data_IF_146886630554
#
_entry.id   IF_146886630554
#
_cell.length_a   1.000
_cell.length_b   1.000
_cell.length_c   1.000
_cell.angle_alpha   90.00
_cell.angle_beta   90.00
_cell.angle_gamma   90.00
#
_symmetry.space_group_name_H-M   'P 1'
#
loop_
_entity.id
_entity.type
_entity.pdbx_description
1 polymer ?
#
# COMPACT_ATOMS: atom_id res chain seq x y z
N UNK A 1 -17.79 47.18 -21.22
CA UNK A 1 -19.03 46.76 -20.61
C UNK A 1 -18.52 45.04 -20.02
N UNK A 2 -18.64 45.10 -18.86
CA UNK A 2 -18.61 43.64 -18.05
C UNK A 2 -19.60 42.94 -17.91
N UNK A 3 -19.41 41.33 -18.81
CA UNK A 3 -20.28 40.41 -18.80
C UNK A 3 -20.36 40.13 -17.49
N UNK A 4 -21.67 39.96 -16.62
CA UNK A 4 -21.71 39.66 -15.84
C UNK A 4 -22.20 37.81 -15.21
N UNK A 5 -21.14 37.51 -14.51
CA UNK A 5 -21.29 36.01 -14.59
C UNK A 5 -22.69 35.63 -14.19
N UNK A 6 -23.59 34.58 -14.99
CA UNK A 6 -24.54 34.47 -14.63
C UNK A 6 -24.16 32.63 -13.98
N UNK A 7 -24.53 32.51 -12.59
CA UNK A 7 -24.85 31.33 -12.27
C UNK A 7 -26.28 30.84 -12.66
N UNK A 8 -26.49 30.44 -13.49
CA UNK A 8 -27.60 29.16 -13.97
C UNK A 8 -27.39 27.82 -13.80
N UNK A 9 -26.43 27.45 -12.86
CA UNK A 9 -26.04 26.56 -12.94
C UNK A 9 -27.09 25.97 -11.05
N UNK A 10 -28.23 25.37 -10.83
CA UNK A 10 -28.82 25.16 -10.09
C UNK A 10 -28.25 24.11 -9.22
N UNK A 11 -29.00 23.82 -8.20
CA UNK A 11 -28.63 22.39 -6.82
C UNK A 11 -27.72 21.02 -8.28
N UNK A 12 -28.37 20.69 -9.00
CA UNK A 12 -27.87 19.92 -10.20
C UNK A 12 -26.48 19.99 -10.11
N UNK A 13 -25.57 21.23 -10.60
CA UNK A 13 -24.45 21.47 -10.46
C UNK A 13 -23.38 21.13 -9.32
N UNK A 14 -23.89 21.57 -8.31
CA UNK A 14 -23.52 21.43 -6.87
C UNK A 14 -23.39 19.99 -6.32
N UNK A 15 -24.68 19.02 -6.90
CA UNK A 15 -25.16 17.72 -6.55
C UNK A 15 -24.41 16.92 -7.55
N UNK A 16 -23.76 16.81 -8.49
CA UNK A 16 -22.85 16.36 -9.64
C UNK A 16 -21.86 16.25 -8.97
N UNK A 17 -21.66 14.57 -8.31
CA UNK A 17 -20.10 14.60 -8.03
C UNK A 17 -19.23 14.69 -9.62
N UNK A 18 -18.52 16.28 -9.32
CA UNK A 18 -17.18 16.37 -10.25
C UNK A 18 -16.99 14.88 -10.09
N UNK A 19 -16.28 14.12 -11.01
CA UNK A 19 -15.66 13.13 -11.46
C UNK A 19 -14.13 13.55 -10.96
N UNK A 20 -14.06 13.21 -9.66
CA UNK A 20 -12.66 13.27 -8.61
C UNK A 20 -11.78 12.36 -9.74
N UNK A 21 -11.05 12.71 -10.09
CA UNK A 21 -9.98 12.31 -10.66
C UNK A 21 -9.29 11.65 -9.19
N UNK A 22 -9.80 10.37 -8.70
CA UNK A 22 -8.52 10.04 -7.72
C UNK A 22 -7.30 9.89 -8.34
N UNK A 23 -6.67 11.08 -8.03
CA UNK A 23 -5.48 10.99 -8.38
C UNK A 23 -5.00 9.82 -7.40
N UNK A 24 -4.53 8.71 -7.47
CA UNK A 24 -3.60 7.74 -7.44
C UNK A 24 -2.86 8.49 -7.10
N UNK A 25 -2.82 8.87 -5.89
CA UNK A 25 -0.92 9.74 -4.77
C UNK A 25 -0.03 8.32 -5.43
N UNK A 26 0.66 8.50 -6.56
CA UNK A 26 2.15 7.69 -6.51
C UNK A 26 2.67 8.11 -5.88
N UNK A 27 2.54 7.63 -4.35
CA UNK A 27 3.15 7.84 -3.55
C UNK A 27 4.63 6.94 -3.90
N UNK A 28 5.64 7.67 -4.48
CA UNK A 28 7.01 6.92 -5.07
C UNK A 28 7.41 5.94 -4.08
N UNK A 29 7.02 4.93 -5.07
CA UNK A 29 7.23 3.75 -4.40
C UNK A 29 8.80 3.04 -4.76
N UNK A 30 9.99 4.01 -5.19
CA UNK A 30 11.19 3.95 -5.46
C UNK A 30 11.49 2.01 -5.20
N UNK A 31 11.33 1.44 -6.11
CA UNK A 31 11.94 -0.14 -5.70
C UNK A 31 11.09 -1.20 -4.67
N UNK A 32 9.61 -0.88 -5.22
CA UNK A 32 9.20 -1.93 -4.81
C UNK A 32 8.88 -2.96 -5.32
N UNK A 33 9.58 -4.78 -5.30
CA UNK A 33 9.57 -5.31 -6.15
C UNK A 33 8.21 -6.47 -5.81
N UNK A 34 6.90 -6.24 -6.50
CA UNK A 34 5.55 -7.63 -6.48
C UNK A 34 6.21 -9.12 -6.59
N UNK A 35 6.19 -9.67 -5.41
CA UNK A 35 5.88 -11.16 -5.27
C UNK A 35 4.91 -11.88 -4.72
N UNK A 36 4.81 -12.41 -5.66
CA UNK A 36 3.32 -13.34 -4.87
C UNK A 36 3.95 -14.96 -4.45
N UNK A 37 3.21 -15.00 -3.70
CA UNK A 37 3.78 -16.46 -2.33
C UNK A 37 2.51 -17.01 -1.64
N UNK A 38 2.42 -18.50 -1.49
CA UNK A 38 1.41 -19.15 -1.35
C UNK A 38 1.49 -19.64 0.14
N UNK A 39 0.31 -18.91 0.86
CA UNK A 39 0.47 -19.20 2.22
C UNK A 39 -0.12 -20.28 2.79
N UNK A 40 -0.28 -21.23 3.79
CA UNK A 40 -1.35 -21.67 4.42
C UNK A 40 -2.48 -21.21 4.71
N UNK A 41 -3.75 -21.45 4.81
CA UNK A 41 -4.46 -21.06 5.59
C UNK A 41 -4.85 -20.42 7.00
N UNK A 42 -4.04 -21.44 7.57
CA UNK A 42 -4.14 -21.00 8.74
C UNK A 42 -3.37 -20.02 9.13
N UNK A 43 -2.25 -20.20 9.02
CA UNK A 43 -0.85 -18.82 8.72
C UNK A 43 -1.29 -17.25 8.32
N UNK A 44 -2.24 -17.32 7.23
CA UNK A 44 -3.08 -16.22 6.79
C UNK A 44 -3.81 -15.62 7.53
N UNK A 45 -4.81 -16.38 8.34
CA UNK A 45 -5.71 -16.12 9.19
C UNK A 45 -4.78 -15.45 10.53
N UNK A 46 -3.97 -16.04 11.06
CA UNK A 46 -3.01 -15.45 12.08
C UNK A 46 -2.57 -14.24 11.80
N UNK A 47 -1.98 -14.21 10.79
CA UNK A 47 -1.17 -13.13 10.20
C UNK A 47 -1.80 -11.64 9.70
N UNK A 48 -3.48 -11.93 9.17
CA UNK A 48 -4.65 -11.42 9.32
C UNK A 48 -4.76 -10.60 10.95
N UNK A 49 -5.30 -11.83 12.11
CA UNK A 49 -5.76 -11.03 13.09
C UNK A 49 -4.76 -10.33 13.80
N UNK A 50 -3.27 -10.50 13.72
CA UNK A 50 -2.08 -9.73 14.37
C UNK A 50 -2.27 -8.07 13.53
N UNK A 51 -2.12 -8.21 12.46
CA UNK A 51 -2.42 -7.30 11.72
C UNK A 51 -3.68 -5.67 12.07
N UNK A 52 -5.09 -7.06 11.88
CA UNK A 52 -5.75 -5.67 12.68
C UNK A 52 -5.91 -5.72 14.20
N UNK A 53 -5.34 -6.71 14.52
CA UNK A 53 -5.33 -5.75 16.44
C UNK A 53 -4.15 -4.59 16.87
N UNK A 54 -2.90 -5.09 15.74
CA UNK A 54 -1.96 -3.66 16.15
C UNK A 54 -2.41 -2.35 15.15
N UNK A 55 -3.39 -2.49 14.17
CA UNK A 55 -3.90 -1.30 13.22
C UNK A 55 -2.65 -1.03 12.22
N UNK A 56 -1.97 -1.92 11.64
CA UNK A 56 -0.68 -1.99 10.89
C UNK A 56 -1.39 -2.71 9.66
N UNK A 57 -1.00 -2.35 8.42
CA UNK A 57 -1.15 -3.08 7.27
C UNK A 57 -0.43 -3.85 7.15
N UNK A 58 -1.28 -5.42 6.43
CA UNK A 58 -0.64 -6.69 6.36
C UNK A 58 1.27 -6.71 6.18
N UNK A 59 1.01 -5.68 4.57
CA UNK A 59 2.52 -6.12 4.31
C UNK A 59 3.82 -5.39 5.12
N UNK A 60 3.21 -4.58 6.65
CA UNK A 60 3.98 -4.02 7.17
C UNK A 60 4.31 -5.25 8.52
N UNK A 61 3.86 -5.68 8.87
CA UNK A 61 3.85 -7.30 9.63
C UNK A 61 4.45 -8.11 8.65
N UNK A 62 4.54 -8.79 7.57
CA UNK A 62 4.96 -9.34 7.11
C UNK A 62 6.77 -9.04 6.41
N UNK A 63 6.61 -7.17 6.33
CA UNK A 63 7.91 -6.78 6.40
C UNK A 63 9.05 -6.96 7.53
N UNK A 64 8.33 -6.54 8.60
CA UNK A 64 8.83 -6.74 10.29
C UNK A 64 8.90 -7.61 10.33
N UNK A 65 8.51 -9.04 9.99
CA UNK A 65 9.09 -10.77 10.18
C UNK A 65 10.22 -11.17 9.37
N UNK A 66 10.01 -10.66 8.34
CA UNK A 66 11.50 -10.88 7.13
C UNK A 66 12.49 -10.09 7.55
N UNK A 67 12.53 -8.75 7.83
CA UNK A 67 13.73 -8.01 8.14
C UNK A 67 14.33 -8.36 9.59
N UNK A 68 13.21 -9.06 10.72
CA UNK A 68 13.86 -9.61 11.82
C UNK A 68 14.60 -11.28 11.35
N UNK A 69 13.94 -11.67 10.51
CA UNK A 69 14.82 -12.93 9.73
C UNK A 69 16.16 -12.96 9.44
N UNK A 70 16.08 -11.57 8.21
CA UNK A 70 17.72 -11.09 7.56
C UNK A 70 18.21 -11.04 8.59
N UNK A 71 18.33 -9.99 9.82
CA UNK A 71 19.19 -9.73 10.87
C UNK A 71 19.32 -11.01 11.81
N UNK A 72 18.84 -11.63 11.96
CA UNK A 72 19.21 -12.39 12.71
C UNK A 72 19.68 -13.89 12.38
N UNK A 73 20.51 -13.40 10.31
CA UNK A 73 21.34 -14.64 9.92
C UNK A 73 22.17 -14.51 10.03
N UNK A 74 23.34 -15.05 10.12
CA UNK A 74 24.62 -14.91 10.80
C UNK A 74 25.65 -15.10 9.46
N UNK A 75 24.82 -15.46 8.19
CA UNK A 75 26.44 -15.31 7.68
C UNK A 75 25.49 -15.07 6.11
N UNK A 76 24.70 -13.93 6.35
CA UNK A 76 24.12 -13.25 5.19
C UNK A 76 24.98 -12.89 4.00
N UNK A 77 26.29 -12.48 4.27
CA UNK A 77 27.16 -11.55 3.30
C UNK A 77 27.54 -13.22 2.50
N UNK A 78 27.62 -14.20 3.15
CA UNK A 78 27.95 -15.56 2.30
C UNK A 78 27.20 -15.93 1.82
N UNK A 79 25.90 -15.86 1.82
CA UNK A 79 24.85 -16.75 1.13
C UNK A 79 24.65 -15.42 0.01
N UNK A 80 24.56 -14.43 0.22
CA UNK A 80 24.45 -13.38 -1.01
C UNK A 80 25.51 -13.90 -2.05
N UNK A 81 26.80 -14.08 -1.61
CA UNK A 81 28.16 -14.07 -2.87
C UNK A 81 27.94 -15.59 -3.11
N UNK A 82 27.03 -16.52 -2.90
CA UNK A 82 26.66 -18.16 -3.25
C UNK A 82 25.67 -17.04 -4.78
N UNK A 83 24.64 -16.70 -4.23
CA UNK A 83 23.67 -16.38 -5.22
C UNK A 83 23.92 -15.75 -5.93
N UNK A 84 25.27 -15.20 -6.50
CA UNK A 84 25.85 -14.23 -7.56
C UNK A 84 26.57 -14.93 -8.22
#
# INVERSE_FOLDING_TARGET
MVKKKDFTGGIDGLLRPSAKKTVKEKTDKEKSVKATYYYNQDQLQKIKAIAFYDRKPIGKVISEALDSYIESYPDLKKAIKILK
#
